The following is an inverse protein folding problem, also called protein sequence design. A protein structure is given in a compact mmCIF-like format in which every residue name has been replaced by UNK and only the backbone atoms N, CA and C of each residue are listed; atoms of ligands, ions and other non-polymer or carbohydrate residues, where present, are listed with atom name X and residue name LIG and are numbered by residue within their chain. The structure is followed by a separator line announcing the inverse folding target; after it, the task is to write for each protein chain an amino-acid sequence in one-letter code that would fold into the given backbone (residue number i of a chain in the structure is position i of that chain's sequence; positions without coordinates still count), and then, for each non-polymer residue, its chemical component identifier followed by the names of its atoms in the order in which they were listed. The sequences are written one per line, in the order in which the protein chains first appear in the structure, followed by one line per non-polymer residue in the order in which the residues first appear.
data_IF_943138636639
#
_entry.id   IF_943138636639
#
_cell.length_a   1.000
_cell.length_b   1.000
_cell.length_c   1.000
_cell.angle_alpha   90.00
_cell.angle_beta   90.00
_cell.angle_gamma   90.00
#
_symmetry.space_group_name_H-M   'P 1'
#
loop_
_entity.id
_entity.type
_entity.pdbx_description
1 polymer ?
#
# COMPACT_ATOMS: atom_id res chain seq x y z
N UNK A 1 -51.11 -34.95 29.62
CA UNK A 1 -50.51 -34.89 28.31
C UNK A 1 -49.16 -34.20 28.35
N UNK A 2 -48.21 -34.78 28.63
CA UNK A 2 -46.41 -34.17 28.63
C UNK A 2 -46.45 -33.29 27.19
N UNK A 3 -45.98 -32.78 27.27
CA UNK A 3 -44.65 -31.49 26.11
C UNK A 3 -43.69 -31.99 26.08
N UNK A 4 -43.07 -33.17 24.81
CA UNK A 4 -41.69 -32.67 24.74
C UNK A 4 -41.33 -31.03 24.26
N UNK A 5 -41.04 -30.83 24.90
CA UNK A 5 -39.63 -29.19 24.46
C UNK A 5 -38.77 -29.94 23.75
N UNK A 6 -38.78 -29.92 21.97
CA UNK A 6 -37.72 -30.56 21.49
C UNK A 6 -36.69 -29.48 21.81
N UNK A 7 -35.48 -29.51 22.35
CA UNK A 7 -34.36 -29.17 22.38
C UNK A 7 -33.68 -29.31 21.21
N UNK A 8 -33.78 -28.82 19.94
CA UNK A 8 -33.51 -29.19 18.52
C UNK A 8 -32.73 -27.95 17.84
N UNK A 9 -32.01 -26.78 17.85
CA UNK A 9 -31.62 -26.25 16.99
C UNK A 9 -30.02 -26.22 17.66
N UNK A 10 -29.48 -26.97 17.86
CA UNK A 10 -27.85 -26.61 17.07
C UNK A 10 -27.42 -26.54 16.31
N UNK A 11 -27.38 -25.72 16.01
CA UNK A 11 -26.69 -25.32 14.78
C UNK A 11 -24.97 -25.34 14.84
N UNK A 12 -24.13 -25.58 13.63
CA UNK A 12 -22.65 -26.17 13.69
C UNK A 12 -22.56 -25.23 12.63
N UNK A 13 -20.88 -24.60 13.13
CA UNK A 13 -20.50 -23.86 12.34
C UNK A 13 -19.11 -24.43 11.73
N UNK A 14 -19.16 -24.28 10.57
CA UNK A 14 -17.60 -25.21 9.34
C UNK A 14 -16.29 -24.02 9.05
N UNK A 15 -15.66 -24.36 9.80
CA UNK A 15 -14.52 -23.26 8.68
C UNK A 15 -13.52 -24.13 8.62
N UNK A 16 -13.12 -23.65 7.20
CA UNK A 16 -11.68 -23.84 6.34
C UNK A 16 -11.19 -22.93 6.33
N UNK A 17 -9.60 -23.23 6.29
CA UNK A 17 -9.03 -22.50 6.09
C UNK A 17 -8.24 -23.26 4.70
N UNK A 18 -7.64 -22.43 3.68
CA UNK A 18 -7.14 -23.10 2.44
C UNK A 18 -5.68 -22.70 2.31
N UNK A 19 -4.50 -22.58 1.85
CA UNK A 19 -3.15 -22.21 1.65
C UNK A 19 -3.24 -21.87 0.37
N UNK A 20 -3.31 -20.62 -0.24
CA UNK A 20 -3.13 -20.08 -1.24
C UNK A 20 -2.27 -19.13 -1.55
N UNK A 21 -0.94 -19.67 -0.70
CA UNK A 21 0.51 -18.44 -0.67
C UNK A 21 0.65 -18.84 -1.89
N UNK A 22 1.76 -17.46 -2.26
CA UNK A 22 1.91 -17.81 -3.82
C UNK A 22 4.01 -18.61 -3.35
N UNK A 23 4.46 -18.89 -4.34
CA UNK A 23 5.67 -19.52 -4.27
C UNK A 23 5.73 -20.74 -3.97
N UNK A 24 4.38 -21.58 -3.80
CA UNK A 24 4.18 -22.64 -2.99
C UNK A 24 4.54 -23.21 -1.64
N UNK A 25 4.54 -22.01 -1.27
CA UNK A 25 4.78 -22.12 0.34
C UNK A 25 4.14 -22.67 1.29
N UNK A 26 4.91 -23.24 2.65
CA UNK A 26 4.04 -23.76 3.76
C UNK A 26 3.29 -22.75 4.55
N UNK A 27 1.90 -22.85 4.78
CA UNK A 27 1.35 -22.43 6.06
C UNK A 27 1.17 -23.56 6.85
N UNK A 28 1.85 -22.92 8.44
CA UNK A 28 1.42 -23.61 9.77
C UNK A 28 0.47 -22.76 10.17
N UNK A 29 -0.35 -23.32 10.63
CA UNK A 29 -1.80 -22.90 11.01
C UNK A 29 -1.52 -23.26 12.55
N UNK A 30 -1.60 -22.77 13.53
CA UNK A 30 -2.33 -23.18 14.97
C UNK A 30 -3.17 -22.91 15.32
N UNK A 31 -4.33 -23.65 15.59
CA UNK A 31 -6.08 -22.84 16.23
C UNK A 31 -6.29 -23.63 17.99
N UNK A 32 -6.66 -23.04 18.76
CA UNK A 32 -6.93 -23.30 19.89
C UNK A 32 -8.27 -22.47 20.48
N UNK A 33 -9.26 -23.24 21.11
CA UNK A 33 -10.52 -23.15 21.61
C UNK A 33 -10.51 -21.98 23.10
N UNK A 34 -10.94 -20.79 23.39
CA UNK A 34 -11.37 -20.04 24.60
C UNK A 34 -11.05 -21.55 25.97
N UNK A 35 -11.92 -22.64 25.59
CA UNK A 35 -12.27 -23.28 26.83
C UNK A 35 -10.75 -24.60 26.55
N UNK A 36 -10.05 -24.21 25.86
CA UNK A 36 -8.54 -25.07 25.84
C UNK A 36 -8.85 -26.39 24.94
N UNK A 37 -9.91 -26.26 23.70
CA UNK A 37 -9.68 -27.49 22.58
C UNK A 37 -8.73 -27.10 21.65
N UNK A 38 -7.41 -27.29 21.81
CA UNK A 38 -6.28 -27.39 21.00
C UNK A 38 -6.23 -27.99 19.52
N UNK A 39 -6.42 -27.51 18.23
CA UNK A 39 -6.04 -28.23 17.28
C UNK A 39 -5.09 -28.40 16.83
N UNK A 40 -4.25 -28.52 17.36
CA UNK A 40 -2.78 -28.64 17.13
C UNK A 40 -2.11 -27.61 16.04
N UNK A 41 -0.87 -27.69 16.04
CA UNK A 41 0.08 -27.19 14.68
C UNK A 41 -0.35 -28.44 13.47
N UNK A 42 -0.49 -27.32 12.43
CA UNK A 42 -1.20 -28.36 11.18
C UNK A 42 -0.43 -26.99 10.16
N UNK A 43 0.52 -28.09 9.56
CA UNK A 43 1.39 -27.74 8.31
C UNK A 43 -0.06 -27.94 7.08
N UNK A 44 -0.20 -26.66 5.83
CA UNK A 44 -0.44 -27.33 5.03
C UNK A 44 -0.10 -26.56 4.24
N UNK A 45 0.49 -27.55 2.94
CA UNK A 45 1.04 -27.59 1.71
C UNK A 45 -0.03 -26.30 0.64
N UNK A 46 0.90 -25.80 -0.22
CA UNK A 46 0.40 -24.94 -1.67
C UNK A 46 -1.09 -25.77 -1.93
N UNK A 47 -1.96 -25.23 -2.11
CA UNK A 47 -3.53 -26.10 -2.82
C UNK A 47 -4.23 -26.94 -1.07
N UNK A 48 -3.37 -27.20 -0.52
CA UNK A 48 -4.36 -27.92 0.67
C UNK A 48 -4.73 -26.89 1.70
N UNK A 49 -6.05 -27.93 2.39
CA UNK A 49 -6.95 -27.48 3.34
C UNK A 49 -6.90 -27.83 4.30
N UNK A 50 -7.33 -26.95 5.25
CA UNK A 50 -7.30 -27.95 7.03
C UNK A 50 -9.26 -27.26 7.23
N UNK A 51 -9.87 -27.86 7.84
CA UNK A 51 -11.41 -27.87 7.80
C UNK A 51 -11.78 -29.02 9.60
N UNK A 52 -12.23 -27.59 10.39
CA UNK A 52 -13.08 -28.02 11.64
C UNK A 52 -14.60 -27.91 11.71
N UNK A 53 -15.11 -28.78 12.53
CA UNK A 53 -16.72 -28.07 13.13
C UNK A 53 -16.90 -28.12 14.22
N UNK A 54 -17.35 -26.73 15.06
CA UNK A 54 -17.94 -26.71 16.59
C UNK A 54 -19.48 -26.27 16.83
N UNK A 55 -20.20 -26.17 17.56
CA UNK A 55 -21.39 -26.14 17.57
C UNK A 55 -21.38 -25.03 18.24
N UNK A 56 -22.29 -23.97 17.49
CA UNK A 56 -22.78 -22.94 17.94
C UNK A 56 -23.72 -22.85 19.00
N UNK A 57 -23.29 -22.87 20.37
CA UNK A 57 -24.33 -22.68 20.97
C UNK A 57 -24.91 -21.48 21.55
N UNK A 58 -26.60 -21.00 21.12
CA UNK A 58 -27.36 -19.79 21.12
C UNK A 58 -27.32 -19.30 22.68
N UNK A 59 -27.56 -20.41 23.56
CA UNK A 59 -27.66 -20.33 25.29
C UNK A 59 -27.21 -19.85 26.39
N UNK A 60 -25.46 -20.77 25.64
CA UNK A 60 -24.28 -20.13 26.61
C UNK A 60 -23.40 -19.98 25.63
N UNK A 61 -22.00 -19.27 26.39
CA UNK A 61 -20.85 -18.95 25.55
C UNK A 61 -20.98 -19.23 24.39
N UNK A 62 -21.12 -18.62 23.45
CA UNK A 62 -20.26 -19.54 21.97
C UNK A 62 -18.36 -19.91 21.83
N UNK A 63 -18.70 -21.26 21.34
CA UNK A 63 -17.09 -21.58 21.53
C UNK A 63 -16.14 -21.06 20.08
N UNK A 64 -15.26 -20.27 20.67
CA UNK A 64 -14.21 -19.29 19.89
C UNK A 64 -12.84 -19.95 19.50
N UNK A 65 -12.92 -20.14 18.13
CA UNK A 65 -11.17 -20.32 18.21
C UNK A 65 -10.25 -19.10 17.75
N UNK A 66 -9.17 -19.46 17.83
CA UNK A 66 -8.43 -18.48 17.85
C UNK A 66 -7.07 -19.13 17.22
N UNK A 67 -6.58 -18.45 15.80
CA UNK A 67 -5.93 -19.37 15.18
C UNK A 67 -4.79 -18.34 14.98
N UNK A 68 -3.43 -18.68 15.00
CA UNK A 68 -2.05 -18.14 14.22
C UNK A 68 -1.56 -19.35 12.91
N UNK A 69 -1.04 -18.04 12.39
CA UNK A 69 -0.39 -18.35 10.73
C UNK A 69 0.73 -17.85 10.70
N UNK A 70 1.81 -18.75 10.35
CA UNK A 70 3.25 -18.82 10.20
C UNK A 70 3.56 -19.55 8.67
N UNK A 71 4.27 -18.75 8.07
CA UNK A 71 5.04 -18.99 6.63
C UNK A 71 6.20 -18.08 6.35
N UNK A 72 6.90 -19.38 5.65
CA UNK A 72 8.22 -18.47 5.58
C UNK A 72 8.53 -17.23 4.06
N UNK A 73 7.77 -15.64 4.80
CA UNK A 73 8.31 -14.70 3.80
C UNK A 73 9.63 -14.59 3.57
N UNK A 74 9.92 -14.65 2.56
CA UNK A 74 11.52 -14.40 2.23
C UNK A 74 11.27 -12.85 2.50
N UNK A 75 12.09 -12.51 3.69
CA UNK A 75 11.57 -11.06 4.56
C UNK A 75 13.04 -9.95 3.30
N UNK A 76 13.67 -10.87 2.65
CA UNK A 76 14.44 -10.20 1.86
C UNK A 76 13.94 -9.96 0.08
N UNK A 77 12.90 -10.98 -0.19
CA UNK A 77 11.88 -10.63 -0.94
C UNK A 77 11.16 -9.46 -0.66
N UNK A 78 10.23 -9.51 0.39
CA UNK A 78 9.56 -8.08 0.59
C UNK A 78 10.22 -7.20 0.56
N UNK A 79 11.71 -6.87 1.53
CA UNK A 79 12.34 -5.65 1.65
C UNK A 79 12.60 -4.94 0.17
N UNK A 80 13.34 -6.25 -0.62
CA UNK A 80 13.46 -5.78 -2.24
C UNK A 80 12.34 -5.71 -2.82
N UNK A 81 11.14 -5.40 -2.67
CA UNK A 81 10.01 -5.70 -3.31
C UNK A 81 9.70 -3.64 -2.60
N UNK A 82 9.97 -3.69 -1.36
CA UNK A 82 9.59 -2.13 -0.90
C UNK A 82 10.80 -0.89 -1.33
N UNK A 83 11.75 -1.64 -1.44
CA UNK A 83 12.95 -1.00 -1.44
C UNK A 83 12.97 -0.29 -3.18
N UNK A 84 12.38 -1.11 -4.09
CA UNK A 84 12.10 -0.70 -5.38
C UNK A 84 10.99 0.03 -5.41
N UNK A 85 9.93 -0.04 -4.72
CA UNK A 85 8.93 0.91 -4.97
C UNK A 85 9.00 2.34 -4.01
N UNK A 86 10.13 2.45 -2.84
CA UNK A 86 10.81 3.52 -2.72
C UNK A 86 11.32 4.51 -3.51
N UNK A 87 12.21 3.30 -4.29
CA UNK A 87 13.51 4.06 -5.34
C UNK A 87 12.45 4.75 -6.44
N UNK A 88 10.98 3.75 -7.09
CA UNK A 88 10.61 4.62 -7.96
C UNK A 88 9.74 5.91 -7.38
N UNK A 89 9.82 6.14 -6.22
CA UNK A 89 9.00 7.48 -5.88
C UNK A 89 9.73 8.08 -5.39
N UNK A 90 11.09 8.48 -5.51
CA UNK A 90 12.29 9.43 -5.38
C UNK A 90 12.47 9.77 -7.08
N UNK A 91 12.87 8.87 -8.20
CA UNK A 91 12.63 8.91 -9.41
C UNK A 91 11.49 9.94 -9.60
N UNK A 92 10.22 9.68 -9.36
CA UNK A 92 9.13 10.62 -9.62
C UNK A 92 9.22 11.74 -8.89
N UNK A 93 9.34 12.09 -7.83
CA UNK A 93 9.60 13.20 -7.17
C UNK A 93 10.67 14.33 -7.85
N UNK A 94 12.02 13.62 -8.29
CA UNK A 94 12.68 14.02 -8.94
C UNK A 94 12.49 15.00 -10.61
N UNK A 95 11.43 13.80 -11.46
CA UNK A 95 11.12 13.94 -12.66
C UNK A 95 9.99 15.29 -12.49
N UNK A 96 9.45 15.19 -11.45
CA UNK A 96 8.19 16.42 -11.09
C UNK A 96 9.10 18.35 -10.93
N UNK A 97 10.05 17.63 -10.20
CA UNK A 97 10.64 19.13 -10.01
C UNK A 97 11.48 19.43 -11.22
N UNK A 98 11.93 18.42 -12.18
CA UNK A 98 12.70 18.84 -13.30
C UNK A 98 11.01 19.45 -14.60
N UNK A 99 10.35 18.81 -14.23
CA UNK A 99 9.24 18.83 -15.85
C UNK A 99 8.55 20.46 -14.88
N UNK A 100 8.26 20.55 -13.87
CA UNK A 100 8.06 22.25 -13.18
C UNK A 100 9.06 23.53 -13.67
N UNK A 101 10.72 23.37 -13.62
CA UNK A 101 11.43 24.05 -14.27
C UNK A 101 11.43 24.27 -15.74
N UNK A 102 11.61 22.77 -16.54
CA UNK A 102 10.98 23.06 -18.18
C UNK A 102 10.28 23.56 -18.48
N UNK A 103 9.09 23.90 -17.61
CA UNK A 103 8.08 24.39 -18.21
C UNK A 103 8.27 26.32 -18.06
N UNK A 104 9.03 26.57 -16.52
CA UNK A 104 9.40 28.27 -16.45
C UNK A 104 10.13 28.18 -17.59
N UNK A 105 11.23 27.77 -18.11
CA UNK A 105 12.15 28.07 -18.87
C UNK A 105 11.20 28.21 -20.37
N UNK A 106 10.71 27.17 -21.07
CA UNK A 106 9.96 27.45 -22.03
C UNK A 106 8.85 28.54 -22.36
N UNK A 107 8.69 28.95 -20.55
CA UNK A 107 7.83 30.42 -20.67
C UNK A 107 8.29 31.49 -21.28
N UNK A 108 9.53 31.59 -20.31
CA UNK A 108 10.63 32.37 -20.35
C UNK A 108 11.29 32.55 -21.82
N UNK A 109 11.58 31.28 -22.54
CA UNK A 109 12.65 31.61 -24.10
C UNK A 109 10.83 32.53 -24.54
N UNK A 110 9.88 31.90 -24.95
CA UNK A 110 8.52 32.36 -25.34
C UNK A 110 8.25 33.64 -25.36
N UNK A 111 8.63 34.19 -24.23
CA UNK A 111 8.09 36.09 -24.09
C UNK A 111 9.64 36.52 -24.27
N UNK A 112 11.08 36.01 -24.50
CA UNK A 112 11.79 36.77 -25.07
C UNK A 112 11.84 36.51 -26.78
N UNK A 113 11.42 35.47 -27.07
CA UNK A 113 10.82 35.46 -28.74
C UNK A 113 10.11 36.40 -29.22
N UNK A 114 8.72 36.53 -28.16
CA UNK A 114 7.63 37.61 -28.35
C UNK A 114 8.50 39.59 -28.16
N UNK A 115 9.58 39.59 -27.53
CA UNK A 115 9.74 40.71 -27.10
C UNK A 115 11.04 41.44 -28.47
N UNK A 116 11.82 40.08 -28.70
CA UNK A 116 12.69 40.16 -29.94
C UNK A 116 11.54 40.28 -31.24
N UNK A 117 10.66 39.40 -31.68
CA UNK A 117 9.67 39.43 -32.56
C UNK A 117 8.88 41.29 -32.56
N UNK A 118 8.71 41.55 -31.91
CA UNK A 118 7.97 43.13 -31.34
C UNK A 118 9.17 44.00 -31.41
N UNK A 119 10.47 43.36 -31.05
CA UNK A 119 11.67 44.72 -31.64
C UNK A 119 11.94 45.19 -33.04
N UNK A 120 11.55 43.93 -33.84
CA UNK A 120 12.11 43.44 -35.10
C UNK A 120 10.90 44.88 -35.85
N UNK A 121 9.40 44.85 -35.57
CA UNK A 121 8.21 45.56 -36.08
C UNK A 121 7.77 46.66 -35.59
N UNK A 122 9.25 47.65 -34.99
CA UNK A 122 8.32 48.88 -34.44
C UNK A 122 9.67 49.43 -35.05
N UNK A 123 10.80 49.19 -35.85
CA UNK A 123 11.76 49.81 -36.54
C UNK A 123 11.57 50.32 -38.06
N UNK A 124 11.55 51.56 -38.44
CA UNK A 124 12.16 51.94 -39.74
C UNK A 124 14.05 51.40 -39.73
N UNK A 125 14.14 51.64 -41.46
CA UNK A 125 15.18 50.25 -41.84
C UNK A 125 16.16 50.11 -40.83
N UNK A 126 16.14 48.79 -40.09
CA UNK A 126 17.39 48.52 -39.45
C UNK A 126 18.35 48.20 -40.27
N UNK A 127 19.54 48.53 -39.93
CA UNK A 127 20.76 47.79 -40.35
C UNK A 127 20.56 46.54 -40.85
N UNK A 128 20.91 46.39 -41.85
CA UNK A 128 20.97 44.60 -42.51
C UNK A 128 21.20 43.99 -41.79
N UNK A 129 22.68 44.55 -41.25
CA UNK A 129 23.72 43.34 -40.32
C UNK A 129 22.54 42.43 -38.82
N UNK A 130 22.21 44.03 -38.54
CA UNK A 130 21.29 43.64 -37.05
C UNK A 130 20.06 43.03 -37.42
N UNK A 131 19.30 43.45 -38.02
CA UNK A 131 18.02 42.22 -38.66
C UNK A 131 18.53 40.74 -38.81
N UNK A 132 19.75 40.48 -39.42
CA UNK A 132 20.25 39.38 -39.61
C UNK A 132 20.67 38.74 -38.12
N UNK A 133 21.68 39.59 -37.50
CA UNK A 133 21.70 39.03 -36.08
C UNK A 133 20.31 38.45 -35.25
N UNK A 134 19.38 39.15 -35.00
CA UNK A 134 18.15 39.44 -34.58
C UNK A 134 17.48 37.85 -35.04
N UNK A 135 17.51 37.57 -36.33
CA UNK A 135 16.97 36.33 -36.87
C UNK A 135 17.48 35.15 -36.79
N UNK A 136 18.93 35.09 -36.98
CA UNK A 136 19.86 33.85 -36.12
C UNK A 136 18.53 33.78 -35.15
N UNK A 137 18.95 34.64 -34.03
CA UNK A 137 19.01 34.88 -32.49
C UNK A 137 17.53 34.42 -32.34
N UNK A 138 16.24 34.34 -33.54
CA UNK A 138 14.72 33.87 -33.23
C UNK A 138 15.08 32.07 -33.74
N UNK A 139 16.00 31.98 -35.11
CA UNK A 139 15.95 30.84 -35.19
C UNK A 139 16.28 29.61 -33.73
N UNK A 140 17.29 30.28 -33.20
CA UNK A 140 18.06 29.91 -32.49
C UNK A 140 17.39 28.98 -31.14
N UNK A 141 16.10 30.32 -30.44
CA UNK A 141 14.79 30.04 -29.86
C UNK A 141 14.39 29.37 -29.90
N UNK A 142 14.06 29.49 -31.43
CA UNK A 142 13.13 28.48 -32.21
C UNK A 142 13.23 26.65 -31.75
N UNK A 143 14.46 26.61 -32.43
CA UNK A 143 15.19 24.82 -31.65
C UNK A 143 15.17 25.04 -30.74
N UNK A 144 15.76 25.28 -29.38
CA UNK A 144 15.25 25.19 -28.07
C UNK A 144 14.38 25.35 -27.91
N UNK A 145 13.00 25.67 -28.22
CA UNK A 145 11.90 25.67 -27.66
C UNK A 145 11.56 24.15 -27.71
N UNK A 146 11.83 23.89 -29.36
CA UNK A 146 11.14 22.56 -29.47
C UNK A 146 11.62 21.34 -28.72
N UNK A 147 13.42 21.39 -28.69
CA UNK A 147 14.32 20.30 -27.94
C UNK A 147 13.29 20.50 -26.21
N UNK A 148 12.80 21.37 -26.20
CA UNK A 148 12.48 21.52 -24.36
C UNK A 148 10.87 20.69 -24.39
N UNK A 149 10.13 20.93 -25.34
CA UNK A 149 8.73 20.82 -25.67
C UNK A 149 8.21 19.04 -25.67
N UNK A 150 9.71 18.65 -26.74
CA UNK A 150 10.14 17.56 -26.84
C UNK A 150 10.18 16.64 -25.46
N UNK A 151 10.96 17.38 -24.59
CA UNK A 151 11.81 16.71 -23.29
C UNK A 151 10.19 17.07 -22.02
N UNK A 152 9.71 17.73 -22.57
CA UNK A 152 8.49 17.96 -21.65
C UNK A 152 7.16 16.84 -21.83
N UNK A 153 7.44 15.94 -23.04
CA UNK A 153 6.42 15.21 -23.77
C UNK A 153 7.28 14.13 -22.73
N UNK A 154 8.23 13.72 -22.57
CA UNK A 154 8.56 12.95 -22.06
C UNK A 154 8.36 12.59 -20.65
N UNK A 155 8.78 13.49 -20.10
CA UNK A 155 8.42 14.21 -18.51
C UNK A 155 6.74 13.77 -18.25
N UNK A 156 5.37 14.10 -18.96
CA UNK A 156 4.53 14.31 -19.16
C UNK A 156 4.04 12.62 -19.50
N UNK A 157 4.64 11.56 -20.07
CA UNK A 157 4.62 10.48 -20.18
C UNK A 157 4.72 9.53 -19.03
N UNK A 158 5.43 9.97 -18.13
CA UNK A 158 5.70 10.00 -16.67
C UNK A 158 4.63 10.38 -15.98
N UNK A 159 4.70 11.21 -15.91
CA UNK A 159 3.39 12.02 -14.51
C UNK A 159 1.89 10.96 -15.10
N UNK A 160 1.81 10.45 -16.42
CA UNK A 160 0.53 9.67 -16.77
C UNK A 160 0.70 8.52 -15.72
N UNK A 161 1.66 8.25 -15.25
CA UNK A 161 1.76 6.67 -14.14
C UNK A 161 1.25 7.43 -12.93
N UNK A 162 0.59 8.66 -12.89
CA UNK A 162 0.64 9.03 -11.30
C UNK A 162 -0.74 8.56 -10.50
N UNK A 163 -1.70 8.63 -11.73
CA UNK A 163 -2.93 7.68 -11.16
C UNK A 163 -2.78 6.39 -10.69
N UNK A 164 -1.98 5.90 -11.92
CA UNK A 164 -1.70 4.34 -11.18
C UNK A 164 -0.86 3.92 -9.67
N UNK A 165 0.03 5.37 -9.53
CA UNK A 165 0.70 5.79 -8.26
C UNK A 165 -0.16 5.78 -6.83
N UNK A 166 -1.06 6.69 -7.58
CA UNK A 166 -2.04 7.09 -6.28
C UNK A 166 -3.30 6.31 -5.33
N UNK A 167 -3.37 5.47 -7.03
CA UNK A 167 -4.37 4.16 -6.95
C UNK A 167 -3.52 3.39 -5.74
N UNK A 168 -2.44 2.82 -5.81
CA UNK A 168 -1.48 1.85 -5.01
C UNK A 168 -1.02 2.22 -4.15
N UNK A 169 -1.07 3.96 -3.71
CA UNK A 169 -0.95 4.30 -2.53
C UNK A 169 -2.04 4.28 -1.35
N UNK A 170 -3.12 4.37 -2.06
CA UNK A 170 -4.72 4.25 -1.34
C UNK A 170 -4.87 3.09 -0.98
N UNK A 171 -4.52 2.04 -1.80
CA UNK A 171 -4.72 0.55 -1.32
C UNK A 171 -3.70 0.29 -0.26
N UNK A 172 -2.63 0.49 -0.02
CA UNK A 172 -1.20 0.52 0.73
C UNK A 172 -1.84 1.52 2.31
N UNK A 173 -2.00 2.25 2.15
CA UNK A 173 -2.91 3.03 3.34
C UNK A 173 -4.47 2.01 3.88
N UNK A 174 -4.69 1.86 3.42
CA UNK A 174 -5.80 1.44 3.53
C UNK A 174 -5.54 -0.29 4.42
N UNK A 175 -4.40 -1.31 3.59
CA UNK A 175 -3.90 -2.32 4.41
C UNK A 175 -3.33 -1.93 5.43
N UNK A 176 -2.25 -1.32 5.53
CA UNK A 176 -1.90 -0.42 6.95
C UNK A 176 -2.82 -0.02 7.82
N UNK A 177 -4.01 0.51 7.68
CA UNK A 177 -4.40 1.04 8.69
C UNK A 177 -4.96 -0.33 9.03
N UNK A 178 -5.99 -1.48 8.51
CA UNK A 178 -6.43 -2.95 8.80
C UNK A 178 -5.08 -3.56 9.73
N UNK A 179 -4.00 -3.35 9.40
CA UNK A 179 -2.53 -3.65 10.58
C UNK A 179 -2.79 -2.65 11.23
N UNK A 180 -2.69 -1.62 11.43
CA UNK A 180 -2.71 -1.12 13.14
C UNK A 180 -4.20 -1.26 13.52
N UNK A 181 -5.69 -1.35 12.94
CA UNK A 181 -6.28 -1.90 13.91
C UNK A 181 -6.15 -2.99 14.35
N UNK A 182 -5.47 -4.17 13.93
CA UNK A 182 -5.62 -5.31 14.16
C UNK A 182 -4.17 -5.66 15.07
N UNK A 183 -3.50 -4.61 15.03
CA UNK A 183 -2.08 -4.66 16.06
C UNK A 183 -3.03 -3.87 17.74
N UNK A 184 -3.80 -3.08 17.29
CA UNK A 184 -4.36 -2.56 18.36
C UNK A 184 -4.99 -3.72 19.00
N UNK A 185 -5.87 -4.10 18.24
CA UNK A 185 -6.89 -4.97 19.13
C UNK A 185 -6.16 -6.09 19.88
N UNK A 186 -4.84 -6.95 19.27
CA UNK A 186 -4.00 -7.83 20.14
C UNK A 186 -3.75 -7.13 20.65
N UNK A 187 -3.22 -6.10 21.05
CA UNK A 187 -2.31 -5.65 22.26
C UNK A 187 -2.95 -5.51 23.15
N UNK A 188 -4.60 -4.88 22.77
CA UNK A 188 -5.12 -4.71 24.22
C UNK A 188 -6.08 -5.91 24.84
N UNK A 189 -5.89 -6.52 24.16
CA UNK A 189 -6.36 -8.49 24.24
C UNK A 189 -5.29 -8.53 25.07
N UNK A 190 -3.54 -8.39 24.92
CA UNK A 190 -2.60 -8.99 25.65
C UNK A 190 -2.49 -8.38 26.72
N UNK A 191 -2.89 -7.07 26.75
CA UNK A 191 -2.60 -6.52 28.28
C UNK A 191 -4.15 -6.45 29.23
N UNK A 192 -5.17 -7.16 28.31
CA UNK A 192 -6.39 -7.59 29.31
C UNK A 192 -5.84 -9.21 30.24
N UNK A 193 -4.96 -9.80 29.65
CA UNK A 193 -4.67 -11.37 29.70
C UNK A 193 -3.61 -11.11 30.86
N UNK A 194 -2.19 -10.50 30.83
CA UNK A 194 -1.72 -9.64 31.36
C UNK A 194 -2.09 -9.31 32.94
N UNK A 195 -3.17 -8.51 32.76
CA UNK A 195 -3.76 -7.77 34.30
C UNK A 195 -4.44 -8.86 34.72
N UNK A 196 -5.48 -9.94 33.71
CA UNK A 196 -5.74 -10.97 34.79
C UNK A 196 -5.00 -12.18 35.01
N UNK A 197 -3.66 -12.26 34.63
CA UNK A 197 -2.78 -13.21 35.02
C UNK A 197 -2.22 -13.01 36.14
N UNK A 198 -1.44 -11.40 36.28
CA UNK A 198 -1.44 -10.76 37.56
C UNK A 198 -2.38 -10.79 39.17
N UNK A 199 -3.51 -10.49 38.60
CA UNK A 199 -4.13 -10.63 39.40
C UNK A 199 -4.33 -12.00 40.63
N UNK A 200 -3.88 -12.81 39.52
CA UNK A 200 -4.26 -14.46 39.90
C UNK A 200 -3.26 -14.99 40.62
N UNK A 201 -2.01 -14.23 40.37
CA UNK A 201 -0.47 -14.55 41.21
C UNK A 201 -0.83 -13.91 42.26
N UNK A 202 -1.28 -12.33 42.51
CA UNK A 202 -1.44 -12.10 43.51
C UNK A 202 -2.16 -12.49 44.59
N UNK A 203 -3.31 -13.00 43.78
CA UNK A 203 -4.37 -13.87 44.80
C UNK A 203 -3.31 -15.21 45.59
N UNK A 204 -2.59 -15.79 44.83
CA UNK A 204 -1.91 -17.29 45.40
C UNK A 204 -0.73 -16.92 46.59
N UNK A 205 -0.61 -15.56 46.27
CA UNK A 205 0.50 -15.19 47.16
C UNK A 205 0.46 -14.60 48.67
N UNK A 206 -1.24 -14.61 48.63
CA UNK A 206 -1.95 -13.88 50.30
C UNK A 206 -2.44 -15.06 50.91
N UNK A 207 -2.48 -16.80 50.04
CA UNK A 207 -2.84 -17.66 50.65
C UNK A 207 -1.68 -18.85 51.24
N UNK A 208 -0.64 -18.28 51.14
CA UNK A 208 0.76 -19.33 52.32
C UNK A 208 0.82 -18.14 53.00
#
# INVERSE_FOLDING_TARGET
MMLRLSWGLSDTARVRVYNSLENKQDLILHCKSKDNNDLGERRLRHGDYFQWQFPVRFFFSSELYYCSFQWKEDMEAYKKKFQREIKEKEEYVTVRRENHKLKDDVRRLNQEKKVLELSMARRAPMAQKDAKVKQTRIHELKRRVVELENQQANCDKVESHKHYIEELKHRLNAVNGELDTTTTKITKLISKNMAKTQKNIDQAAEVD
#
